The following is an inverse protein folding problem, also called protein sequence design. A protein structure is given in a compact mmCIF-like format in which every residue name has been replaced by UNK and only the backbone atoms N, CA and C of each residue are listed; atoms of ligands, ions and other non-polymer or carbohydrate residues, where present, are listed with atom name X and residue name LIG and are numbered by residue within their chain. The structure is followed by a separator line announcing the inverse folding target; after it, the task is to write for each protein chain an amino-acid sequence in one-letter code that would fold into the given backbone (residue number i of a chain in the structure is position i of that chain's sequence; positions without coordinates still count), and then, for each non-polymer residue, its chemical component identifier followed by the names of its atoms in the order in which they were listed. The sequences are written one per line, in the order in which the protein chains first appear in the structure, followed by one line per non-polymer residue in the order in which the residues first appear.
data_IF_953788103751
#
_entry.id   IF_953788103751
#
_cell.length_a   1.000
_cell.length_b   1.000
_cell.length_c   1.000
_cell.angle_alpha   90.00
_cell.angle_beta   90.00
_cell.angle_gamma   90.00
#
_symmetry.space_group_name_H-M   'P 1'
#
loop_
_entity.id
_entity.type
_entity.pdbx_description
1 polymer ?
#
# COMPACT_ATOMS: atom_id res chain seq x y z
N UNK A 1 -23.34 6.83 -0.66
CA UNK A 1 -24.31 8.11 -1.28
C UNK A 1 -24.02 9.25 -0.30
N UNK A 2 -23.33 10.47 -0.66
CA UNK A 2 -23.16 11.56 0.57
C UNK A 2 -25.31 11.86 1.15
N UNK A 3 -24.61 12.13 2.48
CA UNK A 3 -25.66 12.34 3.17
C UNK A 3 -26.41 14.14 2.59
N UNK A 4 -27.54 13.84 2.29
CA UNK A 4 -28.27 15.28 1.98
C UNK A 4 -27.39 16.44 3.37
N UNK A 5 -26.50 17.88 2.45
CA UNK A 5 -25.91 18.40 3.29
C UNK A 5 -26.85 19.65 3.37
N UNK A 6 -26.85 20.17 4.98
CA UNK A 6 -27.51 21.47 5.16
C UNK A 6 -26.13 22.56 5.46
N UNK A 7 -26.37 23.98 5.75
CA UNK A 7 -25.99 24.80 6.28
C UNK A 7 -26.37 25.86 6.68
N UNK A 8 -26.40 25.80 8.03
CA UNK A 8 -27.48 26.81 8.54
C UNK A 8 -25.99 28.10 8.11
N UNK A 9 -26.77 29.35 7.92
CA UNK A 9 -25.92 30.40 7.53
C UNK A 9 -26.88 31.83 8.19
N UNK A 10 -25.92 32.62 8.63
CA UNK A 10 -25.90 34.45 9.40
C UNK A 10 -25.16 35.15 8.95
N UNK A 11 -25.66 36.20 8.17
CA UNK A 11 -24.80 37.58 7.94
C UNK A 11 -25.46 38.74 8.68
N UNK A 12 -24.55 39.38 8.95
CA UNK A 12 -24.33 40.66 9.82
C UNK A 12 -23.57 41.72 9.20
N UNK A 13 -24.37 42.92 8.82
CA UNK A 13 -23.37 43.79 8.10
C UNK A 13 -24.51 45.03 7.62
N UNK A 14 -23.58 45.99 7.59
CA UNK A 14 -23.92 47.63 7.32
C UNK A 14 -24.69 47.51 6.21
N UNK A 15 -24.41 47.16 4.94
CA UNK A 15 -24.92 46.88 3.44
C UNK A 15 -24.56 45.43 2.95
N UNK A 16 -24.81 45.02 1.42
CA UNK A 16 -24.62 44.15 0.71
C UNK A 16 -23.25 43.84 0.38
N UNK A 17 -22.47 45.36 0.95
CA UNK A 17 -20.93 45.07 0.24
C UNK A 17 -20.26 45.13 1.44
N UNK A 18 -20.76 45.13 2.29
CA UNK A 18 -20.09 44.95 4.02
C UNK A 18 -20.81 44.04 5.17
N UNK A 19 -20.09 43.12 5.11
CA UNK A 19 -21.03 41.92 5.90
C UNK A 19 -19.90 40.75 6.74
N UNK A 20 -20.16 40.04 7.59
CA UNK A 20 -19.72 39.14 8.45
C UNK A 20 -20.31 38.01 8.19
N UNK A 21 -19.54 36.97 8.06
CA UNK A 21 -20.58 35.72 8.10
C UNK A 21 -20.42 34.76 8.89
N UNK A 22 -21.39 33.60 9.60
CA UNK A 22 -21.11 32.81 9.98
C UNK A 22 -22.08 31.57 9.41
N UNK A 23 -21.33 30.24 9.42
CA UNK A 23 -22.29 28.75 9.09
C UNK A 23 -21.64 27.81 9.51
N UNK A 24 -22.57 27.01 10.12
CA UNK A 24 -22.43 25.29 10.38
C UNK A 24 -22.97 24.47 9.12
N UNK A 25 -21.84 24.16 8.54
CA UNK A 25 -22.57 22.68 7.41
C UNK A 25 -22.26 21.15 8.24
N UNK A 26 -23.67 21.02 8.01
CA UNK A 26 -23.49 19.39 8.53
C UNK A 26 -24.04 18.37 7.25
N UNK A 27 -23.49 17.06 6.89
CA UNK A 27 -23.99 16.25 6.20
C UNK A 27 -24.43 14.91 6.91
N UNK A 28 -25.46 14.87 7.50
CA UNK A 28 -25.73 14.03 8.21
C UNK A 28 -24.99 13.50 9.79
N UNK A 29 -24.22 12.91 10.37
CA UNK A 29 -23.28 13.13 11.04
C UNK A 29 -22.16 13.51 11.10
N UNK A 30 -21.86 13.98 9.84
CA UNK A 30 -20.62 14.40 9.51
C UNK A 30 -20.40 16.07 9.75
N UNK A 31 -19.46 16.56 10.33
CA UNK A 31 -19.94 18.08 10.49
C UNK A 31 -20.23 18.11 12.36
N UNK A 32 -20.91 19.83 12.67
CA UNK A 32 -20.35 20.56 11.67
C UNK A 32 -18.83 21.16 11.50
N UNK A 33 -18.90 21.55 10.01
CA UNK A 33 -18.06 22.58 9.64
C UNK A 33 -17.98 24.03 10.07
N UNK A 34 -17.87 24.20 10.45
CA UNK A 34 -17.85 25.55 11.27
C UNK A 34 -17.08 26.71 10.07
N UNK A 35 -17.96 27.67 9.58
CA UNK A 35 -17.39 28.27 8.54
C UNK A 35 -17.70 30.14 9.40
N UNK A 36 -16.34 30.85 9.55
CA UNK A 36 -16.56 32.23 9.46
C UNK A 36 -15.83 33.16 8.52
N UNK A 37 -16.18 34.41 8.10
CA UNK A 37 -15.56 35.32 7.50
C UNK A 37 -15.83 36.46 7.52
N UNK A 38 -15.26 37.17 6.44
CA UNK A 38 -16.32 38.44 6.37
C UNK A 38 -16.30 38.58 4.62
N UNK A 39 -17.04 39.87 3.99
CA UNK A 39 -16.98 40.06 2.91
C UNK A 39 -17.03 41.79 2.80
N UNK A 40 -15.64 42.16 2.37
CA UNK A 40 -15.24 43.87 2.33
C UNK A 40 -15.45 44.75 1.11
N UNK A 41 -16.36 44.05 0.33
CA UNK A 41 -16.86 44.90 -0.83
C UNK A 41 -16.14 44.44 -2.51
N UNK A 42 -14.56 43.78 -1.62
CA UNK A 42 -13.78 43.53 -3.09
C UNK A 42 -13.35 41.91 -2.76
N UNK A 43 -13.16 41.55 -1.48
CA UNK A 43 -12.38 40.68 -1.26
C UNK A 43 -13.09 39.79 -0.12
N UNK A 44 -13.86 38.60 -0.10
CA UNK A 44 -14.30 37.55 0.92
C UNK A 44 -13.02 36.97 1.56
N UNK A 45 -13.24 36.73 2.43
CA UNK A 45 -11.75 36.05 3.65
C UNK A 45 -12.68 34.89 4.77
N UNK A 46 -12.33 34.35 4.58
CA UNK A 46 -12.68 33.04 5.93
C UNK A 46 -11.57 31.97 6.23
N UNK A 47 -12.50 31.23 7.34
CA UNK A 47 -12.10 30.22 8.10
C UNK A 47 -12.85 29.07 7.87
N UNK A 48 -13.09 28.06 7.83
CA UNK A 48 -13.68 26.64 7.85
C UNK A 48 -13.24 25.97 8.86
N UNK A 49 -13.31 25.37 9.93
CA UNK A 49 -12.85 24.44 10.78
C UNK A 49 -13.50 23.27 10.99
N UNK A 50 -12.80 22.11 10.93
CA UNK A 50 -13.70 20.92 11.15
C UNK A 50 -12.94 20.06 12.69
N UNK A 51 -14.06 20.33 13.73
CA UNK A 51 -13.25 19.66 14.86
C UNK A 51 -13.17 17.95 14.68
N UNK A 52 -12.13 17.77 15.91
CA UNK A 52 -11.97 16.78 16.11
C UNK A 52 -13.59 15.32 15.51
N UNK A 53 -13.72 14.13 15.26
CA UNK A 53 -14.00 13.32 14.59
C UNK A 53 -14.10 12.12 14.72
N UNK A 54 -14.67 11.11 14.66
CA UNK A 54 -14.55 8.99 14.43
C UNK A 54 -14.36 9.56 13.01
N UNK A 55 -13.54 8.60 12.65
CA UNK A 55 -13.46 8.50 11.23
C UNK A 55 -14.40 7.56 10.20
N UNK A 56 -15.25 6.71 11.47
CA UNK A 56 -17.04 5.93 10.95
C UNK A 56 -18.05 6.91 10.41
N UNK A 57 -17.81 8.42 10.85
CA UNK A 57 -18.71 8.90 10.48
C UNK A 57 -18.69 9.60 8.83
N UNK A 58 -17.69 9.28 8.42
CA UNK A 58 -16.68 9.87 6.90
C UNK A 58 -17.18 8.17 6.08
N UNK A 59 -17.96 7.21 6.71
CA UNK A 59 -18.13 6.18 5.86
C UNK A 59 -19.41 6.26 4.45
N UNK A 60 -19.77 7.45 4.64
CA UNK A 60 -20.49 7.37 3.03
C UNK A 60 -19.77 8.75 2.12
N UNK A 61 -18.48 9.03 2.73
CA UNK A 61 -18.08 9.66 2.04
C UNK A 61 -17.18 8.65 0.63
N UNK A 62 -16.87 6.84 1.12
CA UNK A 62 -16.16 5.60 0.63
C UNK A 62 -16.93 5.02 -0.67
N UNK A 63 -16.51 5.47 -1.71
CA UNK A 63 -16.99 4.85 -2.86
C UNK A 63 -17.60 3.22 -2.03
N UNK A 64 -18.57 3.13 -2.80
CA UNK A 64 -19.45 1.88 -1.91
C UNK A 64 -18.64 0.99 -2.79
N UNK A 65 -18.15 0.66 -4.32
CA UNK A 65 -17.38 -0.37 -4.66
C UNK A 65 -15.67 -0.28 -4.04
N UNK A 66 -15.43 0.64 -3.82
CA UNK A 66 -14.08 0.21 -3.22
C UNK A 66 -14.61 -1.42 -1.71
N UNK A 67 -16.22 -1.25 -1.42
CA UNK A 67 -16.26 -2.01 -0.21
C UNK A 67 -15.22 -2.25 1.18
N UNK A 68 -14.96 -0.96 1.28
CA UNK A 68 -14.17 -0.68 2.38
C UNK A 68 -15.09 -0.07 3.60
N UNK A 69 -15.06 -0.91 4.92
CA UNK A 69 -15.36 -0.38 5.87
C UNK A 69 -14.15 0.32 7.09
N UNK A 70 -14.47 1.42 7.26
CA UNK A 70 -13.91 2.16 8.22
C UNK A 70 -14.25 2.43 9.55
N UNK A 71 -12.93 1.66 10.12
CA UNK A 71 -13.55 1.30 11.51
C UNK A 71 -12.89 2.64 13.22
N UNK A 72 -11.47 2.77 13.39
CA UNK A 72 -11.04 3.79 14.05
C UNK A 72 -10.18 4.64 13.55
N UNK A 73 -10.12 5.95 14.63
CA UNK A 73 -9.40 6.86 14.14
C UNK A 73 -10.04 8.27 14.11
N UNK A 74 -9.10 9.82 14.24
CA UNK A 74 -9.49 10.77 14.04
C UNK A 74 -8.98 11.23 13.22
N UNK A 75 -10.48 12.11 12.12
CA UNK A 75 -10.23 12.86 11.70
C UNK A 75 -10.60 14.53 12.21
N UNK A 76 -9.76 15.57 11.65
CA UNK A 76 -9.75 17.25 11.57
C UNK A 76 -9.13 17.80 10.65
N UNK A 77 -9.57 19.22 10.42
CA UNK A 77 -9.10 19.74 9.66
C UNK A 77 -9.14 21.34 9.51
N UNK A 78 -8.58 21.97 9.22
CA UNK A 78 -8.54 23.91 9.28
C UNK A 78 -8.29 23.89 8.08
N UNK A 79 -9.21 25.03 7.43
CA UNK A 79 -8.79 25.84 6.15
C UNK A 79 -8.92 27.21 6.55
N UNK A 80 -8.01 28.16 5.91
CA UNK A 80 -8.46 29.65 5.57
C UNK A 80 -8.35 30.05 3.92
N UNK A 81 -9.19 30.41 3.85
CA UNK A 81 -9.83 31.10 2.05
C UNK A 81 -9.58 32.32 1.92
N UNK A 82 -9.38 32.67 0.27
CA UNK A 82 -10.16 34.27 0.28
C UNK A 82 -10.48 33.85 -1.16
N UNK A 83 -11.26 34.90 -1.68
CA UNK A 83 -11.78 34.99 -3.31
C UNK A 83 -12.08 36.81 -3.30
N UNK A 84 -11.14 36.85 -4.66
CA UNK A 84 -11.58 38.80 -5.23
C UNK A 84 -11.28 38.32 -7.06
N UNK A 85 -12.04 39.27 -7.31
CA UNK A 85 -12.24 39.13 -8.91
C UNK A 85 -10.25 38.80 -9.55
N UNK A 86 -9.63 39.42 -9.07
CA UNK A 86 -8.14 39.59 -9.59
C UNK A 86 -7.46 38.15 -9.09
N UNK A 87 -7.77 37.70 -7.82
CA UNK A 87 -6.77 36.75 -7.06
C UNK A 87 -7.41 35.33 -7.28
N UNK A 88 -9.08 35.20 -7.80
CA UNK A 88 -9.73 34.21 -7.86
C UNK A 88 -9.65 33.73 -6.47
N UNK A 89 -10.19 32.41 -6.57
CA UNK A 89 -10.18 31.39 -4.99
C UNK A 89 -8.70 31.10 -4.31
N UNK A 90 -8.47 31.52 -3.28
CA UNK A 90 -7.10 30.75 -2.86
C UNK A 90 -7.93 30.26 -1.62
N UNK A 91 -6.85 29.09 -1.21
CA UNK A 91 -7.60 28.55 -0.02
C UNK A 91 -6.13 27.98 0.63
N UNK A 92 -5.47 27.34 2.01
CA UNK A 92 -4.62 26.87 2.71
C UNK A 92 -5.07 26.56 4.20
N UNK A 93 -4.43 25.52 4.48
CA UNK A 93 -4.43 24.35 5.70
C UNK A 93 -3.93 23.61 5.98
N UNK A 94 -4.56 22.71 6.64
CA UNK A 94 -4.36 21.39 6.71
C UNK A 94 -5.27 20.64 7.04
N UNK A 95 -5.32 19.03 6.69
CA UNK A 95 -6.24 17.42 7.17
C UNK A 95 -4.99 17.23 8.20
N UNK A 96 -5.94 16.12 8.80
CA UNK A 96 -4.97 15.38 9.56
C UNK A 96 -6.03 14.07 10.38
N UNK A 97 -5.76 13.33 9.60
CA UNK A 97 -5.95 11.77 10.15
C UNK A 97 -5.25 10.73 11.26
N UNK A 98 -6.03 10.65 11.93
CA UNK A 98 -5.05 9.79 13.43
C UNK A 98 -5.48 8.44 13.90
N UNK A 99 -4.60 7.62 13.89
CA UNK A 99 -5.24 6.25 14.10
C UNK A 99 -6.05 5.91 13.34
N UNK A 100 -5.90 6.24 11.28
CA UNK A 100 -6.87 5.60 11.04
C UNK A 100 -6.91 4.30 10.86
N UNK A 101 -8.13 3.39 10.68
CA UNK A 101 -7.97 2.02 10.39
C UNK A 101 -9.57 1.61 9.64
N UNK A 102 -9.25 0.44 8.69
CA UNK A 102 -10.23 0.09 7.88
C UNK A 102 -10.22 -1.13 7.19
N UNK A 103 -11.33 -1.58 6.88
CA UNK A 103 -11.12 -3.06 6.58
C UNK A 103 -11.58 -2.80 4.98
N UNK A 104 -11.16 -3.73 3.75
CA UNK A 104 -11.06 -3.91 2.73
C UNK A 104 -11.76 -5.70 2.54
N UNK A 105 -12.43 -6.41 1.48
CA UNK A 105 -12.81 -7.77 1.23
C UNK A 105 -11.54 -8.76 1.95
N UNK A 106 -10.08 -7.98 1.60
CA UNK A 106 -8.80 -8.69 1.12
C UNK A 106 -7.91 -7.86 1.93
N UNK A 107 -7.79 -6.86 2.44
CA UNK A 107 -6.74 -6.33 3.35
C UNK A 107 -7.12 -5.65 4.68
N UNK A 108 -6.59 -5.39 5.43
CA UNK A 108 -6.98 -4.52 6.53
C UNK A 108 -5.94 -3.87 6.76
N UNK A 109 -5.90 -2.36 6.85
CA UNK A 109 -4.95 -1.00 7.38
C UNK A 109 -5.19 -0.71 8.51
N UNK A 110 -4.08 -0.77 9.57
CA UNK A 110 -4.34 -0.40 10.22
C UNK A 110 -3.18 0.61 11.37
N UNK A 111 -3.71 1.89 11.72
CA UNK A 111 -2.71 3.16 12.31
C UNK A 111 -2.30 4.09 11.29
N UNK A 112 -3.24 4.30 10.34
CA UNK A 112 -2.90 5.58 9.53
C UNK A 112 -2.53 6.75 10.28
N UNK A 113 -1.55 7.42 9.96
CA UNK A 113 -1.56 8.80 10.41
C UNK A 113 -1.64 9.76 9.31
N UNK A 114 -2.05 10.47 8.57
CA UNK A 114 -2.09 11.25 7.40
C UNK A 114 -1.80 12.89 7.52
N UNK A 115 -0.95 13.68 7.49
CA UNK A 115 -0.70 14.98 7.79
C UNK A 115 -0.78 15.43 6.25
N UNK A 116 -2.08 16.57 5.94
CA UNK A 116 -2.17 16.89 4.26
C UNK A 116 -2.01 18.83 4.62
N UNK A 117 -1.02 19.28 4.64
CA UNK A 117 -0.81 20.56 4.68
C UNK A 117 -0.44 21.13 2.75
N UNK A 118 -1.74 21.60 2.89
CA UNK A 118 -1.66 22.08 1.62
C UNK A 118 -1.77 23.57 1.04
N UNK A 119 -1.64 24.61 0.12
CA UNK A 119 -2.47 25.22 -1.04
C UNK A 119 -2.92 25.61 -1.94
N UNK A 120 -4.19 26.25 -2.18
CA UNK A 120 -4.57 25.91 -3.18
C UNK A 120 -4.93 27.70 -3.73
N UNK A 121 -3.95 27.66 -5.06
CA UNK A 121 -4.17 28.91 -5.77
C UNK A 121 -4.26 28.82 -7.40
N UNK A 122 -4.40 29.61 -8.25
CA UNK A 122 -4.69 30.02 -9.60
C UNK A 122 -4.54 28.12 -10.10
N UNK A 123 -5.80 27.74 -9.25
CA UNK A 123 -6.24 26.04 -10.27
C UNK A 123 -5.26 25.35 -9.87
N UNK A 124 -4.44 25.32 -9.00
CA UNK A 124 -3.53 24.06 -8.38
C UNK A 124 -3.66 24.50 -6.94
N UNK A 125 -2.53 22.65 -6.78
CA UNK A 125 -2.57 22.53 -4.97
C UNK A 125 -0.46 22.81 -4.96
N UNK A 126 -0.83 23.09 -4.00
CA UNK A 126 1.17 23.12 -3.65
C UNK A 126 0.94 22.18 -2.04
N UNK A 127 1.38 21.22 -2.34
CA UNK A 127 1.55 20.41 -1.18
C UNK A 127 2.88 20.83 -0.62
N UNK A 128 2.68 20.17 0.61
CA UNK A 128 4.51 20.30 1.11
C UNK A 128 4.46 21.88 2.12
N UNK A 129 4.05 22.97 1.36
CA UNK A 129 4.67 24.18 1.62
C UNK A 129 5.35 24.46 3.28
N UNK A 130 4.78 24.10 4.21
CA UNK A 130 5.20 24.28 5.50
C UNK A 130 5.83 22.83 5.96
N UNK A 131 5.94 21.97 5.20
CA UNK A 131 6.68 20.51 5.36
C UNK A 131 5.45 19.34 4.75
N UNK A 132 6.19 17.94 4.27
CA UNK A 132 5.10 17.27 3.36
C UNK A 132 3.88 16.64 3.91
N UNK A 133 3.72 16.41 3.23
CA UNK A 133 2.28 16.16 3.31
C UNK A 133 2.67 14.48 3.76
N UNK A 134 2.60 14.26 4.56
CA UNK A 134 3.15 12.35 5.28
C UNK A 134 2.60 11.35 5.32
N UNK A 135 2.30 10.67 5.20
CA UNK A 135 1.47 9.35 5.43
C UNK A 135 2.32 8.30 5.94
N UNK A 136 2.23 7.59 6.96
CA UNK A 136 2.46 7.09 7.72
C UNK A 136 1.54 5.68 8.34
N UNK A 137 1.74 4.70 7.99
CA UNK A 137 0.98 3.04 8.51
C UNK A 137 1.60 2.08 9.33
N UNK A 138 0.81 1.90 10.04
CA UNK A 138 1.53 0.81 11.28
C UNK A 138 1.69 -0.46 10.60
N UNK A 139 0.44 -0.76 9.56
CA UNK A 139 0.51 -2.08 9.51
C UNK A 139 -0.61 -2.37 8.28
N UNK A 140 -0.30 -2.83 7.37
CA UNK A 140 -1.25 -3.17 6.26
C UNK A 140 -1.63 -5.08 6.10
N UNK A 141 -2.06 -5.45 6.73
CA UNK A 141 -2.43 -7.24 6.48
C UNK A 141 -2.97 -7.93 5.00
N UNK A 142 -2.31 -8.36 4.49
CA UNK A 142 -2.76 -9.05 2.62
C UNK A 142 -1.94 -10.14 3.07
N UNK A 143 -1.76 -11.00 1.89
CA UNK A 143 -0.77 -12.22 1.81
C UNK A 143 0.35 -12.65 2.49
N UNK A 144 1.15 -10.98 2.47
CA UNK A 144 2.42 -10.66 3.08
C UNK A 144 1.84 -9.64 3.67
N UNK A 145 2.16 -9.63 5.26
CA UNK A 145 1.92 -8.34 5.93
C UNK A 145 2.91 -7.37 6.00
N UNK A 146 2.61 -5.84 5.70
CA UNK A 146 3.83 -4.53 5.71
C UNK A 146 3.64 -3.62 6.54
N UNK A 147 4.67 -3.53 7.03
CA UNK A 147 4.49 -2.59 8.62
C UNK A 147 5.72 -1.85 8.56
N UNK A 148 4.88 -0.15 8.88
CA UNK A 148 6.12 0.73 8.94
C UNK A 148 6.02 1.86 8.02
N UNK A 149 5.06 1.64 7.42
CA UNK A 149 5.08 2.41 5.82
C UNK A 149 5.49 3.53 6.07
N UNK A 150 5.99 4.36 5.62
CA UNK A 150 6.30 5.45 5.64
C UNK A 150 6.22 6.07 3.72
N UNK A 151 5.93 7.59 3.81
CA UNK A 151 5.72 8.15 2.32
C UNK A 151 5.52 9.56 2.91
N UNK A 152 6.50 10.72 1.79
CA UNK A 152 5.88 12.00 2.24
C UNK A 152 6.17 12.53 0.37
N UNK A 153 4.70 13.36 0.60
CA UNK A 153 4.60 13.95 -0.94
C UNK A 153 5.11 15.36 -0.70
N UNK A 154 5.75 15.91 -1.69
CA UNK A 154 6.00 17.27 -2.09
C UNK A 154 5.49 18.46 -3.22
N UNK A 155 5.64 19.59 -3.64
CA UNK A 155 5.18 19.80 -4.85
C UNK A 155 3.55 20.07 -5.13
N UNK A 156 3.57 19.94 -6.60
CA UNK A 156 2.19 20.66 -7.28
C UNK A 156 1.29 19.86 -7.68
N UNK A 157 0.47 19.99 -7.71
CA UNK A 157 -0.94 18.71 -8.62
C UNK A 157 -2.02 20.00 -9.43
N UNK A 158 -1.84 19.91 -10.25
CA UNK A 158 -1.31 18.89 -11.32
C UNK A 158 0.16 19.41 -11.69
N UNK A 159 0.95 18.33 -11.62
CA UNK A 159 2.26 18.54 -11.85
C UNK A 159 2.96 19.29 -13.20
N UNK A 160 4.11 19.88 -12.72
CA UNK A 160 4.43 20.44 -14.67
C UNK A 160 6.50 19.80 -14.53
N UNK A 161 6.93 20.21 -15.41
CA UNK A 161 8.18 20.47 -15.33
C UNK A 161 8.83 21.01 -14.67
N UNK A 162 8.09 22.49 -14.63
CA UNK A 162 8.76 23.55 -13.64
C UNK A 162 8.32 23.21 -11.85
N UNK A 163 7.61 22.72 -11.73
CA UNK A 163 7.05 22.56 -10.35
C UNK A 163 6.31 20.75 -10.27
N UNK A 164 7.63 20.32 -9.99
CA UNK A 164 7.24 18.77 -9.96
C UNK A 164 6.25 18.15 -8.58
N UNK A 165 6.24 17.12 -8.88
CA UNK A 165 5.53 16.58 -7.78
C UNK A 165 6.00 15.49 -7.23
N UNK A 166 7.00 15.32 -6.00
CA UNK A 166 7.81 14.38 -5.63
C UNK A 166 7.46 13.47 -4.56
N UNK A 167 7.64 12.01 -4.34
CA UNK A 167 7.46 11.49 -3.19
C UNK A 167 9.09 10.91 -2.77
N UNK A 168 8.68 10.61 -1.68
CA UNK A 168 10.09 10.54 -1.01
C UNK A 168 9.86 10.01 0.15
N UNK A 169 10.57 9.54 0.91
CA UNK A 169 10.89 8.18 2.38
C UNK A 169 10.19 7.75 2.31
N UNK A 170 10.36 6.84 1.27
CA UNK A 170 8.99 5.80 1.12
C UNK A 170 10.07 4.60 1.47
N UNK A 171 9.12 3.96 2.64
CA UNK A 171 9.91 2.79 3.31
C UNK A 171 8.85 1.72 3.69
N UNK A 172 9.57 0.73 3.43
CA UNK A 172 8.22 -0.65 4.03
C UNK A 172 9.12 -1.70 5.11
N UNK A 173 8.66 -2.33 6.15
CA UNK A 173 8.99 -3.29 6.25
C UNK A 173 8.01 -4.57 6.01
N UNK A 174 8.90 -5.59 5.25
CA UNK A 174 8.18 -6.59 4.67
C UNK A 174 8.88 -7.56 4.27
N UNK A 175 8.79 -9.13 4.26
CA UNK A 175 8.92 -9.99 4.23
C UNK A 175 10.74 -10.35 5.23
N UNK A 176 10.16 -9.68 6.37
CA UNK A 176 11.59 -10.31 7.51
C UNK A 176 12.51 -8.91 6.82
N UNK A 177 12.30 -8.44 5.93
CA UNK A 177 13.13 -6.98 5.64
C UNK A 177 12.99 -5.80 5.26
N UNK A 178 13.08 -4.98 4.49
CA UNK A 178 13.05 -3.68 4.31
C UNK A 178 13.05 -3.52 2.88
N UNK A 179 11.77 -2.36 2.29
CA UNK A 179 12.09 -1.90 0.56
C UNK A 179 12.02 -0.73 0.65
N UNK A 180 12.61 -0.13 -0.10
CA UNK A 180 13.09 1.64 0.15
C UNK A 180 12.79 2.19 -1.29
N UNK A 181 12.46 3.32 -1.28
CA UNK A 181 12.57 4.18 -2.68
C UNK A 181 12.82 5.65 -1.79
N UNK A 182 14.32 6.32 -2.10
CA UNK A 182 14.35 7.43 -1.82
C UNK A 182 13.59 8.49 -2.74
N UNK A 183 12.94 8.43 -4.09
CA UNK A 183 12.23 9.50 -4.77
C UNK A 183 11.83 8.79 -6.24
N UNK A 184 10.75 9.68 -6.10
CA UNK A 184 9.88 9.58 -7.20
C UNK A 184 9.43 11.00 -7.62
N UNK A 185 10.14 11.27 -8.59
CA UNK A 185 9.93 12.49 -9.27
C UNK A 185 8.44 12.67 -10.64
N UNK A 186 7.61 13.26 -10.41
CA UNK A 186 6.87 13.77 -11.70
C UNK A 186 6.68 14.93 -12.38
N UNK A 187 6.78 14.96 -13.02
CA UNK A 187 6.73 13.89 -14.17
C UNK A 187 8.19 13.14 -14.47
N UNK A 188 8.01 11.95 -14.63
CA UNK A 188 8.64 10.89 -14.59
C UNK A 188 9.73 11.08 -15.89
N UNK A 189 10.52 11.19 -15.74
CA UNK A 189 12.41 10.46 -16.75
C UNK A 189 12.85 9.22 -16.48
N UNK A 190 13.20 9.47 -15.22
CA UNK A 190 14.05 8.23 -14.73
C UNK A 190 13.19 7.55 -14.12
N UNK A 191 13.32 6.25 -13.99
CA UNK A 191 12.95 5.29 -13.23
C UNK A 191 13.55 5.85 -11.82
N UNK A 192 12.15 5.32 -10.76
CA UNK A 192 12.31 5.67 -9.16
C UNK A 192 12.74 4.16 -9.00
N UNK A 193 14.14 4.35 -8.15
CA UNK A 193 14.55 2.64 -7.48
C UNK A 193 14.33 2.03 -6.53
N UNK A 194 13.59 1.16 -6.52
CA UNK A 194 13.04 0.58 -5.47
C UNK A 194 14.28 -0.14 -4.87
N UNK A 195 14.83 -0.22 -3.59
CA UNK A 195 15.76 -1.04 -2.94
C UNK A 195 15.56 -2.40 -2.14
N UNK A 196 15.57 -3.61 -2.21
CA UNK A 196 15.24 -4.44 -1.66
C UNK A 196 16.41 -5.11 -0.46
N UNK A 197 15.89 -4.67 0.59
CA UNK A 197 17.00 -5.00 1.57
C UNK A 197 16.82 -6.06 2.31
N UNK A 198 17.71 -6.96 2.45
CA UNK A 198 17.23 -8.97 3.20
C UNK A 198 16.14 -9.20 3.43
N UNK A 199 15.31 -9.81 2.37
CA UNK A 199 14.07 -10.11 2.60
C UNK A 199 14.27 -11.47 2.26
N UNK A 200 13.43 -12.02 3.32
CA UNK A 200 13.40 -13.71 3.41
C UNK A 200 12.54 -14.05 2.49
N UNK A 201 13.28 -15.14 1.63
CA UNK A 201 13.04 -16.26 0.98
C UNK A 201 11.71 -17.03 0.86
N UNK A 202 11.78 -17.26 2.51
CA UNK A 202 11.29 -18.11 2.94
C UNK A 202 9.62 -17.60 3.19
N UNK A 203 9.47 -16.52 3.72
CA UNK A 203 8.53 -15.89 3.61
C UNK A 203 7.66 -15.22 2.66
N UNK A 204 8.19 -15.41 1.20
CA UNK A 204 8.23 -14.72 0.01
C UNK A 204 7.44 -16.30 -0.76
N UNK A 205 8.20 -17.36 0.01
CA UNK A 205 8.25 -18.93 -0.62
C UNK A 205 6.68 -19.24 0.06
N UNK A 206 6.32 -18.97 1.43
CA UNK A 206 5.87 -19.36 2.37
C UNK A 206 4.14 -18.46 1.68
N UNK A 207 4.46 -17.46 1.36
CA UNK A 207 3.38 -16.46 0.91
C UNK A 207 2.82 -17.03 -0.16
N UNK A 208 3.58 -17.46 -1.10
CA UNK A 208 3.15 -17.90 -2.76
C UNK A 208 2.60 -19.44 -2.67
N UNK A 209 3.30 -20.34 -1.47
CA UNK A 209 2.81 -21.33 -1.48
C UNK A 209 2.82 -22.53 -2.50
N UNK A 210 4.29 -22.47 -3.44
CA UNK A 210 4.42 -23.40 -4.12
C UNK A 210 4.66 -24.85 -3.61
N UNK A 211 4.15 -26.01 -4.69
CA UNK A 211 4.34 -27.01 -3.51
C UNK A 211 5.68 -27.81 -4.23
N UNK A 212 6.15 -27.25 -5.06
CA UNK A 212 7.35 -27.99 -5.77
C UNK A 212 8.71 -27.98 -5.03
N UNK A 213 8.85 -26.62 -3.92
CA UNK A 213 9.93 -26.19 -3.68
C UNK A 213 9.94 -25.57 -2.33
N UNK A 214 11.04 -25.74 -1.42
CA UNK A 214 11.37 -24.25 -0.28
C UNK A 214 12.50 -24.10 -0.85
N UNK A 215 12.60 -22.77 0.01
CA UNK A 215 13.64 -21.67 0.09
C UNK A 215 13.78 -20.89 0.87
N UNK A 216 15.11 -20.92 1.53
CA UNK A 216 15.45 -20.42 2.71
C UNK A 216 16.51 -19.55 2.31
N UNK A 217 16.69 -17.96 3.31
CA UNK A 217 17.52 -17.27 3.41
C UNK A 217 17.57 -16.04 2.71
N UNK A 218 18.15 -14.52 2.82
CA UNK A 218 18.09 -13.58 2.43
C UNK A 218 18.26 -13.14 0.80
N UNK A 219 17.73 -12.27 0.42
CA UNK A 219 18.20 -11.93 -1.07
C UNK A 219 18.23 -10.46 -0.68
N UNK A 220 18.87 -9.37 -1.34
CA UNK A 220 18.37 -7.72 -1.84
C UNK A 220 18.46 -7.14 -3.13
N UNK A 221 18.22 -6.53 -3.23
CA UNK A 221 18.35 -6.27 -4.98
C UNK A 221 17.46 -4.50 -4.81
N UNK A 222 17.22 -4.12 -6.70
CA UNK A 222 16.86 -3.30 -6.64
C UNK A 222 16.23 -3.01 -8.17
N UNK A 223 15.16 -2.72 -8.28
CA UNK A 223 13.78 -2.53 -9.10
C UNK A 223 13.25 -1.05 -10.01
N UNK A 224 14.25 -1.42 -10.74
CA UNK A 224 13.52 0.56 -11.67
C UNK A 224 12.52 0.56 -11.93
N UNK A 225 11.21 1.24 -11.24
CA UNK A 225 10.12 1.27 -10.97
C UNK A 225 9.84 2.60 -12.61
N UNK A 226 9.35 2.15 -13.27
CA UNK A 226 8.53 2.98 -14.45
C UNK A 226 7.12 3.03 -14.41
N UNK A 227 5.92 4.28 -13.51
CA UNK A 227 4.54 4.80 -13.55
C UNK A 227 4.02 4.79 -14.63
N UNK A 228 4.70 5.96 -15.56
CA UNK A 228 3.94 6.07 -17.49
C UNK A 228 4.61 5.20 -18.47
N UNK A 229 5.51 4.68 -18.44
CA UNK A 229 6.21 3.81 -19.46
C UNK A 229 5.43 3.04 -20.29
N UNK A 230 4.92 3.05 -21.34
CA UNK A 230 3.91 2.87 -22.44
C UNK A 230 4.55 0.89 -22.24
N UNK A 231 5.56 0.26 -22.03
CA UNK A 231 5.98 -1.09 -22.04
C UNK A 231 6.48 -1.59 -20.82
N UNK A 232 7.42 -1.00 -20.33
CA UNK A 232 7.88 -1.48 -18.57
C UNK A 232 7.36 -0.73 -17.11
N UNK A 233 6.67 -1.79 -16.23
CA UNK A 233 7.06 -1.30 -14.69
C UNK A 233 7.89 -1.74 -14.19
N UNK A 234 8.98 -2.92 -14.42
CA UNK A 234 10.26 -3.00 -13.87
C UNK A 234 10.83 -2.53 -15.14
N UNK A 235 12.32 -2.80 -15.48
CA UNK A 235 13.10 -2.65 -16.44
C UNK A 235 14.32 -3.20 -16.06
N UNK A 236 15.69 -3.98 -16.26
CA UNK A 236 16.34 -4.44 -15.49
C UNK A 236 16.74 -4.68 -14.35
N UNK A 237 15.56 -4.89 -13.65
CA UNK A 237 15.63 -4.88 -12.16
C UNK A 237 17.05 -6.21 -11.83
N UNK A 238 17.26 -6.47 -10.41
CA UNK A 238 18.26 -7.76 -10.13
C UNK A 238 18.00 -7.80 -9.01
N UNK A 239 17.92 -9.34 -8.53
CA UNK A 239 18.12 -9.56 -6.86
C UNK A 239 19.50 -10.60 -7.38
N UNK A 240 19.89 -10.63 -6.01
CA UNK A 240 21.21 -11.50 -5.35
C UNK A 240 20.93 -11.90 -4.20
N UNK A 241 21.49 -12.99 -3.63
CA UNK A 241 21.70 -13.57 -2.36
C UNK A 241 21.95 -12.44 -1.49
N UNK A 242 21.71 -12.33 0.21
CA UNK A 242 23.01 -11.82 0.39
C UNK A 242 23.61 -12.30 1.83
N UNK A 243 23.28 -13.77 2.02
CA UNK A 243 23.92 -14.49 2.88
C UNK A 243 23.73 -15.52 1.97
N UNK A 244 24.07 -16.75 3.20
CA UNK A 244 23.81 -18.94 2.54
C UNK A 244 22.52 -18.50 2.24
N UNK A 245 22.24 -19.34 1.19
CA UNK A 245 20.64 -19.76 0.64
C UNK A 245 20.81 -21.37 0.63
N UNK A 246 19.77 -21.89 0.92
CA UNK A 246 19.16 -23.07 0.54
C UNK A 246 18.30 -23.15 0.03
N UNK A 247 17.72 -24.23 -0.93
CA UNK A 247 16.98 -24.72 -1.83
C UNK A 247 16.80 -26.42 -1.70
N UNK A 248 15.46 -26.70 -1.19
CA UNK A 248 14.83 -27.96 -1.68
C UNK A 248 13.66 -28.54 -2.67
N UNK A 249 13.68 -29.10 -3.16
CA UNK A 249 13.54 -29.58 -4.06
C UNK A 249 11.78 -30.51 -3.30
N UNK A 250 10.62 -30.48 -3.51
CA UNK A 250 9.66 -31.21 -2.52
C UNK A 250 10.33 -33.16 -3.30
N UNK A 251 9.76 -33.87 -2.17
CA UNK A 251 10.31 -35.51 -2.86
C UNK A 251 9.22 -35.93 -4.13
N UNK A 252 8.04 -35.76 -3.89
CA UNK A 252 7.48 -36.19 -5.00
C UNK A 252 7.59 -35.65 -6.60
N UNK A 253 8.05 -34.24 -6.55
CA UNK A 253 8.34 -33.79 -7.37
C UNK A 253 9.66 -33.91 -8.16
N UNK A 254 10.41 -34.23 -7.22
CA UNK A 254 11.68 -34.61 -7.62
C UNK A 254 12.21 -35.87 -7.84
N UNK A 255 10.95 -36.57 -7.65
CA UNK A 255 10.83 -38.47 -8.26
C UNK A 255 9.86 -38.30 -9.67
N UNK A 256 9.44 -37.41 -9.60
CA UNK A 256 9.03 -37.44 -10.52
C UNK A 256 9.57 -36.81 -12.08
N UNK A 257 10.39 -35.85 -11.86
CA UNK A 257 11.15 -35.40 -12.55
C UNK A 257 12.67 -35.96 -13.05
N UNK A 258 12.83 -37.25 -11.88
CA UNK A 258 13.94 -38.71 -12.07
C UNK A 258 12.77 -39.67 -12.90
N UNK A 259 12.36 -39.65 -12.97
CA UNK A 259 11.27 -40.91 -13.76
C UNK A 259 11.13 -40.70 -15.00
N UNK A 260 11.03 -39.30 -15.26
CA UNK A 260 10.96 -38.70 -16.75
C UNK A 260 12.23 -38.07 -17.58
N UNK A 261 13.11 -38.44 -16.88
CA UNK A 261 14.27 -38.38 -17.78
C UNK A 261 15.59 -39.25 -17.14
N UNK A 262 15.78 -40.20 -17.44
CA UNK A 262 16.68 -41.37 -16.53
C UNK A 262 18.23 -41.16 -17.02
N UNK A 263 18.36 -40.62 -18.10
CA UNK A 263 19.59 -39.77 -18.61
C UNK A 263 20.36 -38.83 -17.91
N UNK A 264 19.42 -37.87 -17.38
CA UNK A 264 19.41 -36.72 -16.11
C UNK A 264 18.99 -37.03 -14.99
N UNK A 265 18.88 -38.42 -14.46
CA UNK A 265 18.33 -38.56 -13.44
C UNK A 265 19.34 -38.62 -11.68
N UNK A 266 20.22 -38.49 -12.76
CA UNK A 266 21.64 -37.90 -11.68
C UNK A 266 21.90 -36.54 -11.65
N UNK A 267 21.79 -35.78 -12.07
CA UNK A 267 22.00 -34.45 -12.30
C UNK A 267 20.74 -33.84 -11.46
N UNK A 268 19.48 -34.27 -11.51
CA UNK A 268 18.36 -33.56 -10.57
C UNK A 268 18.77 -34.19 -9.66
N UNK A 269 19.13 -35.16 -8.90
CA UNK A 269 19.35 -36.14 -7.83
C UNK A 269 20.01 -34.89 -6.64
N UNK A 270 21.03 -33.93 -7.33
CA UNK A 270 21.80 -32.81 -7.15
C UNK A 270 20.92 -31.60 -6.78
N UNK A 271 20.08 -31.59 -7.29
CA UNK A 271 18.90 -30.39 -6.82
C UNK A 271 17.72 -30.16 -5.97
N UNK A 272 17.78 -31.51 -5.29
CA UNK A 272 16.87 -31.96 -3.74
C UNK A 272 17.28 -31.21 -3.00
N UNK A 273 18.59 -30.61 -3.18
CA UNK A 273 18.96 -30.08 -1.75
C UNK A 273 20.06 -29.43 -1.93
N UNK A 274 20.44 -28.29 -1.99
CA UNK A 274 21.53 -27.11 -2.37
C UNK A 274 21.47 -26.10 -1.35
N UNK A 275 22.38 -26.22 -1.40
CA UNK A 275 23.24 -24.50 -0.68
C UNK A 275 24.15 -23.73 -1.46
N UNK A 276 23.37 -22.56 -1.34
CA UNK A 276 23.44 -21.58 -2.52
C UNK A 276 24.51 -21.06 -2.22
N UNK A 277 25.44 -20.43 -2.70
CA UNK A 277 26.65 -19.97 -1.81
C UNK A 277 26.50 -18.48 -3.25
N UNK A 278 26.13 -18.36 -4.12
CA UNK A 278 26.11 -16.73 -4.73
C UNK A 278 24.71 -17.49 -6.25
N UNK A 279 23.68 -16.49 -6.15
CA UNK A 279 22.89 -16.23 -7.19
C UNK A 279 22.60 -14.95 -7.16
N UNK A 280 22.26 -14.77 -8.85
CA UNK A 280 22.30 -13.59 -9.63
C UNK A 280 20.75 -13.67 -10.47
N UNK A 281 20.19 -12.69 -9.74
CA UNK A 281 18.85 -12.61 -11.06
C UNK A 281 18.85 -11.44 -11.64
N UNK A 282 18.61 -11.58 -13.03
CA UNK A 282 17.90 -10.34 -13.74
C UNK A 282 16.38 -10.74 -13.44
N UNK A 283 15.46 -9.00 -13.65
CA UNK A 283 13.98 -9.60 -13.76
C UNK A 283 13.29 -8.03 -14.53
N UNK A 284 12.47 -8.15 -15.15
CA UNK A 284 11.89 -7.47 -16.05
C UNK A 284 10.21 -8.10 -16.00
N UNK A 285 9.52 -6.88 -15.60
CA UNK A 285 8.02 -6.96 -15.98
C UNK A 285 7.41 -5.38 -16.55
N UNK A 286 6.50 -5.90 -17.59
CA UNK A 286 5.94 -5.05 -18.40
C UNK A 286 4.55 -5.04 -18.17
N UNK A 287 3.91 -3.77 -18.27
CA UNK A 287 2.67 -3.28 -18.63
C UNK A 287 1.46 -4.17 -18.53
N UNK A 288 1.43 -5.51 -19.09
CA UNK A 288 0.54 -6.18 -18.90
C UNK A 288 0.67 -7.14 -17.51
N UNK A 289 1.95 -7.10 -16.99
CA UNK A 289 1.55 -7.96 -16.05
C UNK A 289 2.69 -9.29 -16.88
N UNK A 290 3.19 -9.79 -17.30
CA UNK A 290 4.65 -10.66 -17.80
C UNK A 290 5.78 -10.20 -16.78
N UNK A 291 6.42 -10.92 -16.21
CA UNK A 291 7.26 -11.24 -15.35
C UNK A 291 7.95 -12.22 -16.01
N UNK A 292 9.46 -11.83 -16.41
CA UNK A 292 10.55 -12.42 -17.12
C UNK A 292 11.54 -12.57 -15.80
N UNK A 293 12.40 -13.78 -15.29
CA UNK A 293 13.39 -13.45 -14.84
C UNK A 293 14.11 -14.97 -15.09
N UNK A 294 15.81 -14.28 -14.92
CA UNK A 294 16.87 -14.85 -15.83
C UNK A 294 17.59 -15.03 -13.96
N UNK A 295 17.94 -16.32 -13.62
CA UNK A 295 18.79 -16.90 -12.87
C UNK A 295 20.06 -17.08 -12.91
N UNK A 296 21.22 -17.13 -12.68
CA UNK A 296 22.24 -17.55 -11.96
C UNK A 296 22.57 -18.32 -11.16
N UNK A 297 22.57 -19.22 -10.63
CA UNK A 297 22.76 -19.96 -9.18
C UNK A 297 23.87 -20.91 -8.87
N UNK A 298 24.58 -20.47 -8.27
CA UNK A 298 25.58 -21.75 -7.82
C UNK A 298 25.72 -21.92 -6.40
N UNK A 299 25.77 -23.31 -6.11
CA UNK A 299 25.57 -23.92 -4.90
C UNK A 299 26.90 -25.23 -4.80
N UNK A 300 26.47 -25.82 -3.53
CA UNK A 300 26.90 -27.51 -3.52
C UNK A 300 25.40 -27.93 -3.19
N UNK A 301 25.56 -28.98 -3.75
CA UNK A 301 24.71 -30.04 -3.39
C UNK A 301 25.47 -31.66 -2.74
N UNK A 302 24.76 -32.58 -1.81
CA UNK A 302 25.51 -33.83 -1.09
C UNK A 302 24.42 -34.37 -2.05
N UNK A 303 24.87 -35.70 -2.49
CA UNK A 303 24.07 -37.17 -3.06
C UNK A 303 24.89 -38.16 -2.61
N UNK A 304 24.57 -39.07 -1.81
CA UNK A 304 24.93 -40.60 -1.35
C UNK A 304 26.63 -40.38 -0.76
N UNK A 305 26.55 -39.30 0.15
CA UNK A 305 27.66 -38.88 0.73
C UNK A 305 29.10 -38.04 0.00
N UNK A 306 28.31 -37.94 -1.39
CA UNK A 306 29.58 -37.06 -2.20
C UNK A 306 29.17 -35.54 -2.20
N UNK A 307 29.30 -35.01 -2.13
CA UNK A 307 29.51 -33.28 -2.43
C UNK A 307 29.97 -32.77 -4.18
N UNK A 308 28.86 -32.32 -4.11
CA UNK A 308 29.33 -31.21 -5.61
C UNK A 308 29.21 -29.96 -6.38
N UNK A 309 29.43 -29.00 -6.57
CA UNK A 309 28.96 -28.28 -7.75
C UNK A 309 28.30 -27.87 -8.39
N UNK A 310 26.94 -27.31 -8.34
CA UNK A 310 25.83 -27.22 -9.22
C UNK A 310 26.10 -25.61 -9.81
N UNK A 311 26.03 -25.36 -11.07
CA UNK A 311 25.26 -24.45 -11.57
C UNK A 311 24.16 -24.85 -12.22
N UNK A 312 23.21 -23.98 -11.59
CA UNK A 312 21.42 -24.09 -12.25
C UNK A 312 21.53 -22.74 -12.59
N UNK A 313 21.15 -22.94 -14.45
CA UNK A 313 20.57 -21.55 -14.99
C UNK A 313 19.26 -21.88 -15.23
N UNK A 314 18.36 -20.44 -14.87
CA UNK A 314 17.35 -21.11 -14.58
C UNK A 314 15.90 -19.90 -15.73
N UNK A 315 15.01 -20.04 -16.23
CA UNK A 315 14.50 -18.92 -16.42
C UNK A 315 13.00 -19.28 -16.51
N UNK A 316 12.54 -18.03 -15.87
CA UNK A 316 11.07 -18.43 -15.26
C UNK A 316 9.95 -16.80 -16.17
N UNK A 317 9.07 -17.25 -16.71
CA UNK A 317 8.20 -16.25 -17.65
C UNK A 317 6.70 -16.30 -16.61
N UNK A 318 6.23 -15.74 -16.16
CA UNK A 318 4.77 -15.54 -15.52
C UNK A 318 4.18 -14.41 -15.64
N UNK A 319 3.05 -14.40 -15.91
CA UNK A 319 1.90 -13.37 -15.62
C UNK A 319 1.45 -13.26 -14.38
N UNK A 320 2.29 -12.23 -13.37
CA UNK A 320 1.82 -11.72 -11.86
C UNK A 320 0.82 -11.31 -11.74
N UNK A 321 0.24 -10.86 -12.66
CA UNK A 321 -1.10 -10.05 -12.03
C UNK A 321 -2.33 -11.16 -12.23
N UNK A 322 -2.17 -12.08 -13.22
CA UNK A 322 -2.88 -13.77 -12.61
C UNK A 322 -2.55 -13.99 -11.74
N UNK A 323 -1.63 -14.50 -11.37
CA UNK A 323 -0.91 -15.29 -9.73
C UNK A 323 -1.82 -14.30 -9.05
N UNK A 324 -1.44 -12.67 -8.54
CA UNK A 324 -2.20 -12.12 -7.31
C UNK A 324 -3.16 -12.28 -7.84
N UNK A 325 -4.34 -12.32 -8.69
CA UNK A 325 -5.61 -12.68 -8.77
C UNK A 325 -5.56 -14.14 -7.98
N UNK A 326 -5.32 -15.24 -8.47
CA UNK A 326 -5.09 -16.51 -7.98
C UNK A 326 -5.20 -16.54 -6.73
N UNK A 327 -4.01 -16.24 -6.09
CA UNK A 327 -3.27 -15.82 -4.24
C UNK A 327 -4.84 -15.61 -3.76
N UNK A 328 -5.02 -13.97 -4.28
CA UNK A 328 -6.08 -13.59 -3.51
C UNK A 328 -7.75 -14.63 -3.15
N UNK A 329 -7.71 -15.22 -4.50
CA UNK A 329 -9.20 -16.03 -4.17
C UNK A 329 -9.23 -16.57 -3.00
N UNK A 330 -8.43 -17.57 -2.30
CA UNK A 330 -7.97 -18.38 -1.24
C UNK A 330 -8.51 -17.35 0.01
N UNK A 331 -7.45 -16.28 0.03
CA UNK A 331 -8.00 -15.42 1.55
C UNK A 331 -8.59 -14.64 1.68
N UNK A 332 -9.58 -14.67 0.19
CA UNK A 332 -10.88 -13.65 -0.14
C UNK A 332 -11.69 -14.56 0.65
N UNK A 333 -11.95 -15.83 0.70
CA UNK A 333 -13.15 -16.73 0.64
C UNK A 333 -12.72 -17.17 2.74
N UNK A 334 -11.62 -16.67 3.07
CA UNK A 334 -11.26 -16.86 4.56
C UNK A 334 -12.20 -15.58 5.33
N UNK A 335 -11.24 -13.84 4.66
CA UNK A 335 -11.63 -13.05 5.24
C UNK A 335 -13.44 -12.89 5.43
N UNK A 336 -13.87 -13.78 4.22
CA UNK A 336 -15.21 -13.64 4.16
C UNK A 336 -15.90 -14.43 5.09
N UNK A 337 -15.37 -15.41 5.09
CA UNK A 337 -16.26 -16.19 6.80
C UNK A 337 -15.55 -15.63 7.63
N UNK A 338 -14.56 -14.62 8.11
CA UNK A 338 -14.71 -14.75 9.22
C UNK A 338 -15.27 -13.03 9.75
N UNK A 339 -15.08 -12.96 8.69
CA UNK A 339 -16.37 -11.51 8.49
C UNK A 339 -18.00 -11.28 8.39
N UNK A 340 -18.08 -13.19 8.18
CA UNK A 340 -19.66 -13.34 8.21
C UNK A 340 -20.21 -14.44 9.02
N UNK A 341 -18.81 -14.94 9.45
CA UNK A 341 -19.32 -15.76 10.49
C UNK A 341 -19.57 -15.43 12.23
N UNK A 342 -20.97 -14.54 12.20
CA UNK A 342 -20.89 -14.59 13.47
C UNK A 342 -21.02 -15.64 14.13
N UNK A 343 -19.95 -16.27 15.04
CA UNK A 343 -20.41 -17.53 15.90
C UNK A 343 -21.26 -16.53 16.86
N UNK A 344 -22.84 -17.65 16.59
CA UNK A 344 -23.20 -17.31 17.69
C UNK A 344 -22.88 -17.64 19.11
N UNK A 345 -22.84 -15.57 19.61
CA UNK A 345 -22.39 -16.50 21.40
C UNK A 345 -23.54 -16.91 21.82
N UNK A 346 -22.86 -17.41 23.12
CA UNK A 346 -23.18 -18.59 23.64
C UNK A 346 -23.83 -17.50 24.92
N UNK A 347 -24.49 -16.43 24.58
CA UNK A 347 -25.08 -15.82 26.03
C UNK A 347 -26.23 -16.65 26.34
N UNK A 348 -25.89 -17.23 27.33
CA UNK A 348 -26.67 -18.57 28.82
C UNK A 348 -27.30 -16.75 29.39
N UNK A 349 -28.35 -16.69 29.51
CA UNK A 349 -28.97 -15.63 30.13
C UNK A 349 -28.83 -15.61 31.17
N UNK A 350 -28.07 -14.71 32.15
CA UNK A 350 -28.51 -14.70 33.83
C UNK A 350 -29.50 -15.53 34.09
N UNK A 351 -29.24 -16.23 35.12
CA UNK A 351 -30.42 -17.11 35.93
C UNK A 351 -30.58 -18.45 35.43
N UNK A 352 -30.71 -19.04 34.75
CA UNK A 352 -30.88 -20.53 34.70
C UNK A 352 -29.54 -21.44 33.75
N UNK A 353 -29.34 -22.64 35.24
CA UNK A 353 -28.16 -23.43 34.62
C UNK A 353 -28.00 -24.14 33.32
N UNK A 354 -27.09 -23.92 32.79
CA UNK A 354 -27.06 -24.56 31.24
C UNK A 354 -26.24 -25.84 31.53
N UNK A 355 -27.12 -26.85 31.59
CA UNK A 355 -26.85 -29.03 31.71
C UNK A 355 -25.57 -28.99 30.65
N UNK A 356 -24.49 -29.70 31.29
CA UNK A 356 -23.66 -29.70 30.30
C UNK A 356 -24.29 -31.46 29.87
N UNK A 357 -24.58 -31.33 28.29
CA UNK A 357 -24.49 -32.80 27.68
C UNK A 357 -22.85 -33.34 27.49
N UNK A 358 -22.66 -34.75 27.84
CA UNK A 358 -21.74 -35.72 27.40
C UNK A 358 -21.54 -35.44 25.86
#
# INVERSE_FOLDING_TARGET
MLPPSTLKFSVDGRDPTYFLFKGDLHAGEIGPVRVNGRWDGIRLRGNAWWPKQSLTVFQPLVPPDWKMNLRDGELYAQVAFSAAPEQGFRAGGHGVLKGGSAWMPDNQVNGVDFVLPFRFADGAWHLGTRGPVTLRIAEVINLVTAKNITADLQGRYPWTEEEPLLLTDVSVDVLGGNVLMKQLRMPQHDPALLRLNNLSSSELVSAVNPKQFAMSGAFSGALPLWLNNEKWIVKDGWLANSGPMTLRLDKDTADAVVKDNMTAGSAINWLRYMEISRSSTKINLDNLGLLTMQANITGTSRVDGKSGTVNLNYHHEENIFTLWRSLRFGDNLQAWLEQNARLPGNDCPQGKECEEKQ
#
